data_IF_951824887754
#
_entry.id   IF_951824887754
#
_cell.length_a   1.000
_cell.length_b   1.000
_cell.length_c   1.000
_cell.angle_alpha   90.00
_cell.angle_beta   90.00
_cell.angle_gamma   90.00
#
_symmetry.space_group_name_H-M   'P 1'
#
loop_
_entity.id
_entity.type
_entity.pdbx_description
1 polymer ?
#
# COMPACT_ATOMS: atom_id res chain seq x y z
N UNK A 1 -3.49 9.83 19.68
CA UNK A 1 -2.36 10.90 19.36
C UNK A 1 -3.49 12.08 18.48
N UNK A 2 -4.65 11.33 17.47
CA UNK A 2 -5.45 12.36 17.28
C UNK A 2 -6.60 13.24 18.34
N UNK A 3 -7.20 11.84 18.92
CA UNK A 3 -8.22 12.58 19.99
C UNK A 3 -8.13 13.65 20.68
N UNK A 4 -6.31 14.13 21.51
CA UNK A 4 -6.18 14.63 21.77
C UNK A 4 -5.90 15.59 21.11
N UNK A 5 -6.44 16.26 19.51
CA UNK A 5 -6.22 17.02 18.81
C UNK A 5 -7.29 17.84 18.49
N UNK A 6 -8.35 16.77 18.18
CA UNK A 6 -9.81 16.67 18.37
C UNK A 6 -10.46 17.88 19.90
N UNK A 7 -9.87 17.11 20.98
CA UNK A 7 -10.12 18.18 22.24
C UNK A 7 -9.73 19.83 22.37
N UNK A 8 -8.67 19.76 21.63
CA UNK A 8 -8.34 21.12 21.04
C UNK A 8 -9.07 21.68 20.21
N UNK A 9 -9.36 21.07 19.22
CA UNK A 9 -10.18 22.29 17.97
C UNK A 9 -11.67 21.18 18.08
N UNK A 10 -12.54 21.52 18.37
CA UNK A 10 -13.98 20.64 17.94
C UNK A 10 -14.56 21.09 16.73
N UNK A 11 -14.18 22.07 16.26
CA UNK A 11 -14.43 22.23 14.38
C UNK A 11 -14.19 21.45 13.45
N UNK A 12 -13.02 20.92 14.21
CA UNK A 12 -12.13 20.33 12.93
C UNK A 12 -12.35 18.92 13.53
N UNK A 13 -12.83 18.46 14.32
CA UNK A 13 -13.81 16.58 14.77
C UNK A 13 -14.73 16.91 13.87
N UNK A 14 -15.56 17.45 14.11
CA UNK A 14 -17.24 17.64 13.20
C UNK A 14 -17.21 17.22 11.78
N UNK A 15 -15.66 17.98 11.57
CA UNK A 15 -15.97 17.82 9.38
C UNK A 15 -15.05 16.60 8.89
N UNK A 16 -13.98 16.00 10.51
CA UNK A 16 -13.69 14.66 10.39
C UNK A 16 -14.84 13.92 10.45
N UNK A 17 -15.45 13.62 11.17
CA UNK A 17 -16.95 12.53 11.21
C UNK A 17 -17.35 12.55 10.27
N UNK A 18 -17.91 13.82 9.93
CA UNK A 18 -18.69 14.04 8.47
C UNK A 18 -17.99 13.58 7.19
N UNK A 19 -16.15 13.57 7.40
CA UNK A 19 -15.86 12.90 5.64
C UNK A 19 -16.09 11.45 6.29
N UNK A 20 -15.57 10.66 7.21
CA UNK A 20 -16.08 9.62 7.37
C UNK A 20 -16.93 8.53 7.29
N UNK A 21 -18.26 9.90 7.54
CA UNK A 21 -19.11 9.17 7.43
C UNK A 21 -19.85 9.12 5.35
N UNK A 22 -19.33 9.96 4.77
CA UNK A 22 -19.33 10.04 3.75
C UNK A 22 -18.54 9.06 3.04
N UNK A 23 -17.52 8.77 3.23
CA UNK A 23 -16.57 7.24 2.68
C UNK A 23 -16.87 6.28 3.60
N UNK A 24 -18.02 6.50 4.07
CA UNK A 24 -18.87 4.64 4.37
C UNK A 24 -20.54 4.74 3.80
N UNK A 25 -20.48 6.23 3.12
CA UNK A 25 -21.59 6.06 2.14
C UNK A 25 -21.12 5.78 1.11
N UNK A 26 -20.13 5.61 0.54
CA UNK A 26 -19.40 5.63 -0.61
C UNK A 26 -18.45 4.29 -0.84
N UNK A 27 -19.08 3.41 0.19
CA UNK A 27 -18.47 1.99 0.35
C UNK A 27 -17.25 1.90 0.34
N UNK A 28 -16.30 3.11 0.86
CA UNK A 28 -14.76 2.76 0.50
C UNK A 28 -14.58 2.67 2.34
N UNK A 29 -15.61 2.56 3.26
CA UNK A 29 -14.85 1.75 4.50
C UNK A 29 -16.39 0.98 5.01
N UNK A 30 -16.00 0.53 6.35
CA UNK A 30 -17.12 -0.21 6.46
C UNK A 30 -16.80 -0.16 8.46
N UNK A 31 -17.28 0.06 9.03
CA UNK A 31 -17.24 -0.15 10.90
C UNK A 31 -17.18 -1.77 10.93
N UNK A 32 -15.86 -1.83 11.60
CA UNK A 32 -15.58 -3.21 11.79
C UNK A 32 -16.66 -3.73 13.24
N UNK A 33 -16.74 -4.40 13.27
CA UNK A 33 -17.71 -5.29 13.97
C UNK A 33 -17.70 -6.11 15.19
N UNK A 34 -16.29 -7.23 14.87
CA UNK A 34 -15.76 -7.71 15.77
C UNK A 34 -14.40 -7.67 16.17
N UNK A 35 -13.41 -7.77 16.79
CA UNK A 35 -11.96 -8.56 16.71
C UNK A 35 -11.79 -9.88 15.84
N UNK A 36 -11.91 -9.82 14.94
CA UNK A 36 -11.56 -10.78 14.21
C UNK A 36 -10.16 -11.21 14.35
N UNK A 37 -10.31 -12.67 14.85
CA UNK A 37 -8.54 -13.42 14.97
C UNK A 37 -8.22 -13.29 13.41
N UNK A 38 -7.21 -12.26 13.48
CA UNK A 38 -6.47 -11.84 12.23
C UNK A 38 -5.29 -11.02 12.50
N UNK A 39 -4.31 -10.84 11.63
CA UNK A 39 -3.65 -9.57 10.91
C UNK A 39 -4.51 -9.08 10.96
N UNK A 40 -4.35 -7.51 11.73
CA UNK A 40 -5.22 -6.10 11.33
C UNK A 40 -4.30 -5.20 10.95
N UNK A 41 -3.89 -4.48 9.87
CA UNK A 41 -3.10 -3.63 9.63
C UNK A 41 -3.81 -1.88 9.71
N UNK A 42 -2.85 -1.40 10.70
CA UNK A 42 -3.54 0.09 11.20
C UNK A 42 -2.84 1.01 10.29
N UNK A 43 -3.50 1.85 9.76
CA UNK A 43 -2.74 2.87 8.48
C UNK A 43 -2.68 4.09 9.38
N UNK A 44 -1.91 4.90 10.32
CA UNK A 44 -2.24 6.21 10.71
C UNK A 44 -2.59 7.22 9.69
N UNK A 45 -3.46 8.03 9.88
CA UNK A 45 -4.33 9.00 9.29
C UNK A 45 -4.35 10.30 10.28
N UNK A 46 -4.05 11.76 9.45
CA UNK A 46 -4.28 12.70 9.78
C UNK A 46 -5.34 13.52 9.05
N UNK A 47 -6.24 14.50 9.87
CA UNK A 47 -6.77 15.62 9.20
C UNK A 47 -5.88 16.81 8.53
N UNK A 48 -5.62 17.12 7.26
CA UNK A 48 -4.98 18.63 6.84
C UNK A 48 -6.15 19.25 6.29
N UNK A 49 -6.31 20.72 7.08
CA UNK A 49 -7.02 21.91 6.60
C UNK A 49 -6.46 22.64 5.49
N UNK A 50 -7.01 22.65 4.49
CA UNK A 50 -6.29 23.54 3.65
C UNK A 50 -8.10 24.66 3.24
N UNK A 51 -7.68 25.81 3.81
CA UNK A 51 -8.95 26.85 3.73
C UNK A 51 -9.20 27.12 1.91
N UNK A 52 -7.99 27.20 1.28
CA UNK A 52 -8.09 27.68 -0.03
C UNK A 52 -8.38 26.53 -1.01
N UNK A 53 -8.60 25.47 -0.60
CA UNK A 53 -9.19 24.23 -1.73
C UNK A 53 -10.51 24.46 -1.59
N UNK A 54 -10.76 24.48 -3.34
CA UNK A 54 -12.08 24.30 -3.98
C UNK A 54 -13.19 23.77 -3.76
N UNK A 55 -12.60 22.48 -3.90
CA UNK A 55 -13.49 21.02 -3.48
C UNK A 55 -14.06 20.95 -1.64
N UNK A 56 -13.10 20.24 -1.46
CA UNK A 56 -13.41 19.93 0.38
C UNK A 56 -11.95 20.50 1.25
N UNK A 57 -12.58 21.54 2.03
CA UNK A 57 -11.40 22.08 2.90
C UNK A 57 -10.64 21.30 3.75
N UNK A 58 -11.15 20.03 4.20
CA UNK A 58 -10.64 19.25 4.86
C UNK A 58 -10.29 18.33 4.06
N UNK A 59 -9.02 17.29 4.17
CA UNK A 59 -8.73 16.17 3.49
C UNK A 59 -8.19 15.04 4.22
N UNK A 60 -8.41 13.84 4.61
CA UNK A 60 -8.39 12.55 5.09
C UNK A 60 -6.31 12.23 4.86
N UNK A 61 -5.59 12.65 5.10
CA UNK A 61 -4.44 11.86 5.03
C UNK A 61 -3.72 10.65 5.44
N UNK A 62 -3.71 9.40 4.86
CA UNK A 62 -3.10 8.14 5.21
C UNK A 62 -1.86 8.37 5.44
N UNK A 63 -1.12 8.41 6.15
CA UNK A 63 0.21 8.40 6.47
C UNK A 63 1.18 7.12 6.13
N UNK A 64 1.22 6.51 5.27
CA UNK A 64 1.92 5.13 5.24
C UNK A 64 3.31 5.14 4.08
N UNK A 65 4.24 5.34 5.09
CA UNK A 65 5.24 5.50 4.54
C UNK A 65 5.75 3.62 4.50
N UNK A 66 5.81 2.71 2.88
CA UNK A 66 5.66 1.25 2.69
C UNK A 66 7.01 1.50 1.52
N UNK A 67 7.83 0.93 1.81
CA UNK A 67 9.34 0.14 1.12
C UNK A 67 8.63 -0.82 -0.07
N UNK A 68 8.51 -0.70 -1.00
CA UNK A 68 8.55 -1.96 -1.87
C UNK A 68 9.90 -2.00 -2.65
N UNK A 69 10.30 -3.95 -2.10
CA UNK A 69 11.73 -4.32 -2.40
C UNK A 69 11.18 -5.65 -3.48
N UNK A 70 11.86 -5.16 -4.50
CA UNK A 70 11.79 -6.24 -5.47
C UNK A 70 13.15 -7.23 -6.07
N UNK A 71 13.11 -8.52 -6.22
CA UNK A 71 13.87 -9.34 -6.89
C UNK A 71 13.83 -10.20 -7.80
N UNK A 72 14.40 -10.17 -8.77
CA UNK A 72 13.65 -11.01 -9.95
C UNK A 72 15.19 -11.86 -10.26
N UNK A 73 15.42 -13.13 -9.92
CA UNK A 73 16.17 -14.41 -10.68
C UNK A 73 15.60 -14.98 -11.34
N UNK A 74 16.35 -16.09 -12.29
CA UNK A 74 16.48 -16.15 -13.82
C UNK A 74 17.16 -18.04 -13.72
N UNK A 75 16.80 -18.68 -14.15
CA UNK A 75 17.73 -20.31 -14.47
C UNK A 75 17.27 -20.52 -15.74
N UNK A 76 17.97 -21.35 -16.52
CA UNK A 76 17.98 -21.95 -17.80
C UNK A 76 16.27 -22.46 -18.47
N UNK A 77 16.10 -22.75 -17.46
CA UNK A 77 14.19 -23.29 -17.25
C UNK A 77 13.30 -22.37 -16.95
N UNK A 78 13.08 -21.43 -16.32
CA UNK A 78 12.73 -20.33 -15.90
C UNK A 78 13.29 -19.10 -15.56
N UNK A 79 12.22 -18.07 -15.49
CA UNK A 79 12.90 -16.47 -15.09
C UNK A 79 11.26 -15.99 -13.70
N UNK A 80 11.66 -15.16 -12.97
CA UNK A 80 10.70 -14.51 -11.90
C UNK A 80 10.77 -13.60 -11.18
N UNK A 81 10.06 -12.94 -10.75
CA UNK A 81 10.25 -11.58 -9.76
C UNK A 81 9.22 -11.89 -8.16
N UNK A 82 9.72 -11.42 -7.53
CA UNK A 82 8.87 -11.40 -6.25
C UNK A 82 8.94 -9.94 -5.46
N UNK A 83 7.86 -9.80 -5.52
CA UNK A 83 7.98 -8.06 -4.31
C UNK A 83 7.55 -8.20 -2.84
N UNK A 84 8.38 -7.57 -2.27
CA UNK A 84 8.11 -7.83 -0.64
C UNK A 84 7.84 -6.02 -0.74
N UNK A 85 7.12 -6.03 0.55
CA UNK A 85 6.62 -4.47 1.21
C UNK A 85 6.92 -5.13 2.30
N UNK A 86 7.95 -3.52 2.89
CA UNK A 86 8.59 -2.69 4.25
C UNK A 86 7.99 -2.27 4.58
N UNK A 87 7.33 -2.48 5.63
CA UNK A 87 6.26 -1.36 6.14
C UNK A 87 7.79 -0.99 8.09
N UNK A 88 8.18 0.11 8.12
CA UNK A 88 8.81 0.55 9.04
C UNK A 88 8.01 1.31 10.01
N UNK A 89 7.20 0.86 11.23
CA UNK A 89 6.57 1.41 12.09
C UNK A 89 7.94 1.77 13.38
N UNK A 90 7.57 2.26 14.52
CA UNK A 90 8.49 3.18 15.35
C UNK A 90 9.20 2.10 15.96
N UNK A 91 9.26 1.04 16.11
CA UNK A 91 9.53 -0.02 17.02
C UNK A 91 9.75 -1.39 16.37
N UNK A 92 8.98 -1.72 14.87
CA UNK A 92 9.42 -2.62 14.58
C UNK A 92 9.20 -2.77 13.14
N UNK A 93 9.97 -3.72 12.02
CA UNK A 93 10.11 -3.36 10.67
C UNK A 93 9.58 -4.75 10.60
N UNK A 94 8.64 -4.86 9.46
CA UNK A 94 7.92 -5.82 9.12
C UNK A 94 8.19 -6.11 7.52
N UNK A 95 8.79 -7.25 7.46
CA UNK A 95 8.65 -7.86 5.72
C UNK A 95 7.59 -8.48 5.27
N UNK A 96 6.76 -8.64 4.56
CA UNK A 96 5.44 -9.31 3.73
C UNK A 96 5.84 -9.46 2.14
N UNK A 97 5.74 -10.84 2.04
CA UNK A 97 5.85 -11.22 0.51
C UNK A 97 4.54 -10.38 -0.10
N UNK A 98 4.55 -9.46 -1.14
CA UNK A 98 2.93 -9.23 -1.52
C UNK A 98 2.90 -10.20 -2.82
N UNK A 99 3.80 -10.59 -3.76
CA UNK A 99 3.24 -10.88 -5.05
C UNK A 99 4.64 -11.64 -5.32
N UNK A 100 4.67 -12.71 -6.24
CA UNK A 100 5.20 -13.41 -6.93
C UNK A 100 4.70 -13.80 -7.96
N UNK A 101 5.49 -13.96 -8.98
CA UNK A 101 5.55 -14.62 -10.69
C UNK A 101 6.63 -15.46 -11.34
N UNK A 102 6.38 -16.63 -11.58
CA UNK A 102 7.70 -16.83 -12.62
C UNK A 102 6.85 -17.54 -13.65
N UNK A 103 7.62 -17.37 -14.65
CA UNK A 103 7.38 -18.21 -15.80
C UNK A 103 8.13 -18.87 -16.61
N UNK A 104 7.82 -20.06 -17.13
CA UNK A 104 8.79 -21.01 -17.91
C UNK A 104 9.96 -20.53 -18.93
N UNK A 105 11.13 -20.75 -19.01
CA UNK A 105 11.55 -20.28 -20.19
C UNK A 105 11.56 -20.64 -21.35
N UNK A 106 11.52 -19.63 -22.33
CA UNK A 106 11.47 -20.59 -23.71
C UNK A 106 12.16 -21.42 -24.20
N UNK A 107 11.53 -22.42 -24.67
CA UNK A 107 12.24 -23.90 -25.63
C UNK A 107 13.43 -23.53 -26.55
N UNK A 108 13.59 -22.17 -27.10
CA UNK A 108 14.43 -21.54 -27.31
C UNK A 108 15.30 -21.27 -26.86
N UNK A 109 16.55 -21.81 -26.52
CA UNK A 109 17.53 -21.29 -25.80
C UNK A 109 18.24 -19.82 -25.95
N UNK A 110 17.77 -19.07 -25.06
CA UNK A 110 18.29 -17.73 -24.80
C UNK A 110 19.50 -17.43 -24.22
N UNK A 111 19.97 -16.90 -24.40
CA UNK A 111 21.23 -16.18 -23.14
C UNK A 111 20.35 -15.93 -21.61
N UNK A 112 21.02 -16.14 -20.51
CA UNK A 112 20.89 -15.10 -19.43
C UNK A 112 20.75 -14.65 -19.42
N UNK A 113 21.59 -13.18 -19.93
CA UNK A 113 20.90 -11.82 -20.25
C UNK A 113 19.74 -11.11 -20.50
N UNK A 114 19.22 -12.39 -21.77
CA UNK A 114 17.84 -11.84 -22.08
C UNK A 114 16.66 -12.58 -21.39
N UNK A 115 17.20 -13.79 -20.13
CA UNK A 115 16.25 -14.34 -19.54
C UNK A 115 16.30 -13.23 -18.02
N UNK A 116 17.32 -12.55 -18.10
CA UNK A 116 17.21 -11.69 -17.00
C UNK A 116 16.31 -10.47 -17.12
N UNK A 117 16.61 -9.41 -18.40
CA UNK A 117 15.60 -8.66 -19.22
C UNK A 117 13.96 -9.36 -19.12
N UNK A 118 13.96 -10.05 -19.20
CA UNK A 118 12.47 -10.67 -19.17
C UNK A 118 12.38 -10.93 -17.63
N UNK A 119 13.26 -11.44 -16.69
CA UNK A 119 12.79 -11.03 -15.34
C UNK A 119 12.12 -9.78 -14.88
N UNK A 120 13.01 -9.16 -15.27
CA UNK A 120 12.73 -7.72 -14.80
C UNK A 120 11.93 -6.67 -15.89
N UNK A 121 11.35 -7.00 -16.76
CA UNK A 121 10.29 -6.59 -17.47
C UNK A 121 8.81 -7.63 -16.61
N UNK A 122 9.28 -8.66 -16.25
CA UNK A 122 8.21 -9.44 -15.07
C UNK A 122 7.65 -8.43 -14.12
N UNK A 123 9.18 -7.98 -13.22
CA UNK A 123 8.74 -7.50 -11.96
C UNK A 123 8.32 -6.00 -12.27
N UNK A 124 8.70 -5.31 -13.16
CA UNK A 124 8.25 -3.73 -13.21
C UNK A 124 6.68 -3.77 -14.16
N UNK A 125 5.91 -5.26 -14.41
CA UNK A 125 4.52 -5.11 -15.10
C UNK A 125 3.96 -5.72 -13.73
N UNK A 126 4.14 -6.37 -12.44
CA UNK A 126 4.12 -6.40 -11.68
C UNK A 126 3.17 -5.28 -10.74
N UNK A 127 4.55 -4.36 -10.81
CA UNK A 127 4.57 -3.10 -9.80
C UNK A 127 3.78 -2.10 -10.43
N UNK A 128 3.57 -2.10 -11.67
CA UNK A 128 2.77 -1.20 -12.72
C UNK A 128 1.32 -1.98 -11.91
N UNK A 129 1.30 -3.17 -11.69
CA UNK A 129 -0.32 -3.42 -11.35
C UNK A 129 -0.95 -3.12 -9.88
N UNK A 130 0.36 -2.49 -8.71
CA UNK A 130 0.10 -2.34 -8.07
C UNK A 130 0.35 -0.42 -7.16
N UNK A 131 0.20 -0.07 -8.58
CA UNK A 131 0.16 1.44 -8.59
C UNK A 131 -1.04 1.75 -9.57
#
# INVERSE_FOLDING_TARGET
>A
MLERRFVREPDTKDKYVEFLQEYENLDHMQQVKDEEPGLHYYIPHHAVIRPESKTTKLRVVFDVSFQLIGFADVSAQAYGACLYVKSENANETQIRLLCSKTRVAPLKTWLIPRLELLAATLATKIVKIID
#
